data_IF_439900886869
#
_entry.id   IF_439900886869
#
_cell.length_a   1.000
_cell.length_b   1.000
_cell.length_c   1.000
_cell.angle_alpha   90.00
_cell.angle_beta   90.00
_cell.angle_gamma   90.00
#
_symmetry.space_group_name_H-M   'P 1'
#
loop_
_entity.id
_entity.type
_entity.pdbx_description
1 polymer ?
#
# COMPACT_ATOMS: atom_id res chain seq x y z
N UNK A 1 12.41 20.88 11.43
CA UNK A 1 13.04 19.31 11.86
C UNK A 1 11.65 18.68 12.12
N UNK A 2 11.09 17.99 11.75
CA UNK A 2 9.89 17.34 12.82
C UNK A 2 10.89 16.58 13.81
N UNK A 3 10.15 16.55 15.23
CA UNK A 3 10.84 15.88 16.08
C UNK A 3 10.36 14.19 15.75
N UNK A 4 11.46 13.47 15.55
CA UNK A 4 10.78 11.95 15.52
C UNK A 4 10.51 11.55 16.75
N UNK A 5 9.15 10.92 17.25
CA UNK A 5 8.53 11.09 17.95
C UNK A 5 9.85 9.66 19.26
N UNK A 6 9.92 10.13 20.30
CA UNK A 6 10.51 9.54 21.54
C UNK A 6 9.48 8.29 21.87
N UNK A 7 9.01 8.42 21.60
CA UNK A 7 8.52 6.82 21.77
C UNK A 7 9.33 5.42 20.98
N UNK A 8 9.73 4.70 22.67
CA UNK A 8 10.02 3.42 22.85
C UNK A 8 9.18 2.67 21.33
N UNK A 9 9.16 2.18 20.41
CA UNK A 9 8.41 1.10 20.00
C UNK A 9 8.06 -0.13 20.73
N UNK A 10 6.80 -0.45 21.08
CA UNK A 10 6.37 -1.24 21.98
C UNK A 10 5.48 -2.51 21.29
N UNK A 11 6.42 -3.59 21.32
CA UNK A 11 5.20 -4.63 20.12
C UNK A 11 3.61 -5.03 21.38
N UNK A 12 2.61 -4.78 20.39
CA UNK A 12 1.36 -5.33 20.72
C UNK A 12 1.78 -6.74 21.63
N UNK A 13 0.59 -7.20 22.56
CA UNK A 13 0.90 -8.29 23.22
C UNK A 13 0.50 -9.07 22.12
N UNK A 14 0.46 -10.53 22.51
CA UNK A 14 -0.06 -11.35 21.61
C UNK A 14 -1.14 -11.66 21.83
N UNK A 15 -1.84 -11.78 20.30
CA UNK A 15 -3.81 -12.39 20.84
C UNK A 15 -3.10 -13.69 21.34
N UNK A 16 -4.37 -13.63 22.32
CA UNK A 16 -4.90 -14.74 23.01
C UNK A 16 -6.23 -15.29 22.21
N UNK A 17 -6.33 -15.84 21.23
CA UNK A 17 -7.71 -16.32 21.21
C UNK A 17 -8.68 -17.59 21.74
N UNK A 18 -9.86 -17.08 22.08
CA UNK A 18 -10.61 -17.53 22.93
C UNK A 18 -12.13 -18.15 22.07
N UNK A 19 -12.54 -19.34 22.38
CA UNK A 19 -13.68 -20.01 22.12
C UNK A 19 -14.56 -19.82 22.36
N UNK A 20 -14.66 -19.03 23.75
CA UNK A 20 -15.91 -18.71 24.44
C UNK A 20 -15.75 -17.44 25.11
N UNK A 21 -16.29 -16.09 25.07
CA UNK A 21 -16.31 -14.78 25.91
C UNK A 21 -17.30 -14.53 26.77
N UNK A 22 -17.17 -13.68 27.10
CA UNK A 22 -18.49 -12.94 27.40
C UNK A 22 -19.21 -11.89 25.98
N UNK A 23 -20.50 -12.06 26.19
CA UNK A 23 -21.02 -11.05 24.60
C UNK A 23 -20.65 -9.87 24.20
N UNK A 24 -20.28 -9.17 25.49
CA UNK A 24 -20.14 -7.68 25.41
C UNK A 24 -18.34 -7.30 25.71
N UNK A 25 -17.50 -8.14 25.76
CA UNK A 25 -16.30 -8.28 25.80
C UNK A 25 -15.13 -7.92 24.62
N UNK A 26 -14.24 -7.00 24.92
CA UNK A 26 -14.05 -6.86 23.47
C UNK A 26 -13.25 -8.50 23.07
N UNK A 27 -13.42 -8.39 21.27
CA UNK A 27 -12.94 -9.56 20.84
C UNK A 27 -11.34 -9.83 20.85
N UNK A 28 -10.95 -11.08 21.29
CA UNK A 28 -9.71 -11.50 21.17
C UNK A 28 -8.87 -11.08 20.33
N UNK A 29 -9.67 -10.57 18.90
CA UNK A 29 -8.88 -10.69 17.92
C UNK A 29 -7.87 -9.29 17.74
N UNK A 30 -8.27 -8.49 18.91
CA UNK A 30 -7.83 -7.21 18.60
C UNK A 30 -8.39 -6.15 17.59
N UNK A 31 -9.63 -6.09 17.58
CA UNK A 31 -10.53 -5.52 16.71
C UNK A 31 -11.05 -4.46 17.31
N UNK A 32 -11.28 -4.40 18.36
CA UNK A 32 -11.68 -3.15 19.24
C UNK A 32 -13.26 -3.38 19.17
N UNK A 33 -13.89 -4.37 18.31
CA UNK A 33 -15.05 -4.50 18.45
C UNK A 33 -15.63 -5.82 19.80
N UNK A 34 -16.97 -5.82 19.89
CA UNK A 34 -17.53 -6.45 21.20
C UNK A 34 -17.69 -7.79 20.70
N UNK A 35 -16.91 -9.22 21.18
CA UNK A 35 -17.20 -10.63 20.87
C UNK A 35 -18.36 -10.76 20.00
N UNK A 36 -19.89 -10.40 20.33
CA UNK A 36 -20.84 -10.44 19.61
C UNK A 36 -21.16 -10.23 17.96
N UNK A 37 -20.67 -8.88 17.83
CA UNK A 37 -20.19 -8.75 16.52
C UNK A 37 -19.17 -9.18 15.68
N UNK A 38 -18.43 -9.62 16.17
CA UNK A 38 -16.81 -9.98 15.62
C UNK A 38 -17.01 -11.54 15.47
N UNK A 39 -16.49 -12.49 16.83
CA UNK A 39 -15.87 -13.89 16.85
C UNK A 39 -16.96 -15.04 17.15
N UNK A 40 -18.10 -14.30 17.59
CA UNK A 40 -18.92 -15.04 18.48
C UNK A 40 -19.87 -16.28 17.63
N UNK A 41 -20.13 -15.50 16.39
CA UNK A 41 -20.74 -16.17 15.50
C UNK A 41 -20.55 -16.68 13.97
N UNK A 42 -19.12 -15.99 13.87
CA UNK A 42 -18.01 -15.96 13.00
C UNK A 42 -18.17 -17.12 11.87
N UNK A 43 -18.25 -18.12 11.90
CA UNK A 43 -18.00 -19.58 11.30
C UNK A 43 -19.44 -19.92 11.12
N UNK A 44 -20.70 -19.05 11.37
CA UNK A 44 -22.09 -18.96 10.95
C UNK A 44 -22.14 -17.89 9.54
N UNK A 45 -21.21 -16.94 9.38
CA UNK A 45 -21.13 -16.01 8.42
C UNK A 45 -21.19 -16.21 7.24
N UNK A 46 -21.55 -15.85 6.07
CA UNK A 46 -21.11 -16.58 4.73
C UNK A 46 -19.49 -15.77 4.34
N UNK A 47 -19.07 -17.01 3.34
CA UNK A 47 -17.37 -17.04 3.31
C UNK A 47 -17.41 -16.07 2.29
N UNK A 48 -16.00 -14.86 2.63
CA UNK A 48 -15.88 -13.88 1.61
C UNK A 48 -15.14 -14.41 0.17
N UNK A 49 -15.28 -14.48 -1.05
CA UNK A 49 -14.48 -15.25 -1.79
C UNK A 49 -13.52 -14.43 -2.32
N UNK A 50 -12.40 -14.81 -2.24
CA UNK A 50 -10.72 -14.49 -2.39
C UNK A 50 -10.66 -13.64 -3.13
N UNK A 51 -11.31 -13.72 -4.67
CA UNK A 51 -10.81 -12.92 -5.49
C UNK A 51 -11.54 -11.40 -5.60
N UNK A 52 -12.97 -11.25 -4.49
CA UNK A 52 -13.36 -10.25 -3.93
C UNK A 52 -13.07 -9.54 -2.96
N UNK A 53 -12.25 -10.12 -2.20
CA UNK A 53 -11.12 -9.63 -0.60
C UNK A 53 -9.88 -8.77 -1.72
N UNK A 54 -9.40 -9.79 -2.65
CA UNK A 54 -8.04 -9.30 -3.18
C UNK A 54 -7.89 -8.10 -4.05
N UNK A 55 -9.53 -7.90 -4.87
CA UNK A 55 -9.73 -6.64 -5.53
C UNK A 55 -10.17 -5.17 -4.38
N UNK A 56 -11.07 -5.59 -3.25
CA UNK A 56 -10.94 -4.41 -2.25
C UNK A 56 -9.59 -4.17 -2.18
N UNK A 57 -8.76 -5.09 -1.56
CA UNK A 57 -7.46 -4.54 -1.31
C UNK A 57 -6.80 -3.61 -2.32
N UNK A 58 -6.74 -4.50 -3.86
CA UNK A 58 -6.19 -3.18 -4.80
C UNK A 58 -6.95 -2.16 -4.87
N UNK A 59 -8.05 -2.18 -4.63
CA UNK A 59 -9.20 -0.75 -4.51
C UNK A 59 -8.46 0.25 -3.36
N UNK A 60 -8.65 -0.36 -2.83
CA UNK A 60 -7.70 0.48 -0.94
C UNK A 60 -6.40 0.83 -1.43
N UNK A 61 -5.54 -0.03 -1.66
CA UNK A 61 -4.10 0.76 -2.25
C UNK A 61 -4.28 1.52 -3.15
N UNK A 62 -5.27 1.64 -3.84
CA UNK A 62 -5.04 2.91 -4.77
C UNK A 62 -5.49 4.33 -4.77
N UNK A 63 -5.97 4.41 -3.30
CA UNK A 63 -6.22 5.84 -2.92
C UNK A 63 -5.00 6.76 -3.03
N UNK A 64 -5.27 7.93 -3.50
CA UNK A 64 -4.43 9.02 -3.78
C UNK A 64 -4.49 9.64 -2.84
N UNK A 65 -3.25 10.65 -2.82
CA UNK A 65 -2.99 11.59 -1.93
C UNK A 65 -2.13 12.68 -2.62
N UNK A 66 -1.93 13.84 -3.48
CA UNK A 66 -0.65 14.64 -3.17
C UNK A 66 -0.36 14.80 -1.92
N UNK A 67 0.87 14.64 -1.97
CA UNK A 67 2.00 14.75 -0.79
C UNK A 67 2.90 15.92 -0.60
N UNK A 68 2.95 17.09 -1.90
CA UNK A 68 3.71 17.78 -1.46
C UNK A 68 3.05 19.11 -0.67
N UNK A 69 4.74 19.14 0.19
CA UNK A 69 4.76 20.06 1.44
C UNK A 69 3.61 21.52 1.43
N UNK A 70 3.44 22.27 0.06
CA UNK A 70 2.52 23.36 -0.44
C UNK A 70 0.78 22.67 -1.23
N UNK A 71 0.42 21.39 -1.16
CA UNK A 71 -0.50 21.29 -1.64
C UNK A 71 -1.59 21.72 -0.74
N UNK A 72 -2.95 22.56 -1.04
CA UNK A 72 -3.94 22.88 -0.64
C UNK A 72 -4.56 23.42 -1.58
N UNK A 73 -5.62 23.91 -1.30
CA UNK A 73 -6.94 24.34 -2.43
C UNK A 73 -6.79 25.36 -3.28
N UNK A 74 -5.54 26.22 -3.18
CA UNK A 74 -5.41 26.65 -4.33
C UNK A 74 -4.29 26.74 -5.11
N UNK A 75 -3.28 25.59 -4.50
CA UNK A 75 -2.36 24.88 -5.06
C UNK A 75 -2.57 23.92 -5.64
N UNK A 76 -3.30 23.22 -5.37
CA UNK A 76 -3.33 21.78 -5.73
C UNK A 76 -4.41 21.38 -6.19
N UNK A 77 -4.85 20.56 -7.80
CA UNK A 77 -6.14 20.63 -8.10
C UNK A 77 -6.77 18.76 -7.61
N UNK A 78 -6.18 18.28 -6.43
CA UNK A 78 -5.93 17.06 -5.71
C UNK A 78 -6.61 16.34 -6.88
N UNK A 79 -6.19 15.98 -7.72
CA UNK A 79 -5.97 14.32 -8.79
C UNK A 79 -4.61 14.80 -8.44
N UNK A 80 -4.59 13.12 -7.86
CA UNK A 80 -3.53 12.21 -7.70
C UNK A 80 -2.84 11.51 -9.23
N UNK A 81 -1.87 10.84 -9.64
CA UNK A 81 -1.40 10.56 -10.87
C UNK A 81 -0.46 9.47 -10.56
N UNK A 82 -0.70 8.67 -11.43
CA UNK A 82 0.65 7.78 -11.81
C UNK A 82 1.98 8.34 -11.52
N UNK A 83 2.48 8.73 -11.03
CA UNK A 83 4.00 9.37 -10.07
C UNK A 83 4.84 8.40 -10.46
N UNK A 84 5.74 8.54 -11.13
CA UNK A 84 6.93 7.72 -11.17
C UNK A 84 7.69 7.55 -9.63
N UNK A 85 8.55 6.38 -8.77
CA UNK A 85 9.18 6.59 -7.98
C UNK A 85 10.84 6.38 -8.13
N UNK A 86 11.01 5.87 -9.15
CA UNK A 86 12.47 5.73 -9.85
C UNK A 86 11.99 6.41 -11.70
N UNK A 87 12.66 7.18 -12.07
CA UNK A 87 12.56 7.93 -12.76
C UNK A 87 12.42 7.33 -14.10
N UNK A 88 11.59 7.32 -15.25
CA UNK A 88 11.01 6.73 -16.00
C UNK A 88 12.41 6.72 -17.47
N UNK A 89 12.79 7.38 -17.49
CA UNK A 89 13.67 7.82 -18.58
C UNK A 89 14.74 7.99 -18.19
N UNK A 90 15.33 7.91 -16.93
CA UNK A 90 16.71 7.60 -16.05
C UNK A 90 16.63 6.17 -16.04
N UNK A 91 17.02 5.97 -14.51
CA UNK A 91 16.87 4.44 -13.73
C UNK A 91 16.02 3.99 -14.68
N UNK A 92 14.95 3.45 -15.31
CA UNK A 92 13.71 2.76 -15.60
C UNK A 92 14.12 2.21 -17.02
N UNK A 93 14.12 3.41 -17.83
CA UNK A 93 14.61 3.57 -19.14
C UNK A 93 16.11 2.51 -19.29
N UNK A 94 17.47 2.71 -18.78
CA UNK A 94 18.77 2.00 -18.85
C UNK A 94 18.50 0.39 -18.33
N UNK A 95 17.33 0.35 -17.66
CA UNK A 95 16.93 -1.66 -17.69
C UNK A 95 15.85 -2.00 -18.41
N UNK A 96 15.31 -1.33 -19.32
CA UNK A 96 14.43 -1.75 -20.26
C UNK A 96 14.55 -1.89 -21.28
N UNK A 97 14.01 -3.35 -21.78
CA UNK A 97 14.17 -3.80 -22.91
C UNK A 97 13.09 -4.27 -23.47
N UNK A 98 12.85 -3.46 -24.62
CA UNK A 98 11.69 -3.29 -25.68
C UNK A 98 10.53 -2.31 -25.01
N UNK A 99 11.02 -0.85 -24.37
CA UNK A 99 10.34 -0.21 -23.05
C UNK A 99 9.16 -1.12 -21.77
N UNK A 100 9.56 -2.24 -21.68
CA UNK A 100 9.11 -3.03 -20.37
C UNK A 100 10.41 -3.42 -19.40
N UNK A 101 10.31 -3.77 -18.12
CA UNK A 101 10.97 -4.10 -17.36
C UNK A 101 10.29 -5.30 -16.37
N UNK A 102 10.95 -5.92 -15.66
CA UNK A 102 9.90 -7.18 -14.80
C UNK A 102 9.53 -6.75 -13.79
N UNK A 103 8.47 -7.40 -13.24
CA UNK A 103 7.66 -6.63 -11.78
C UNK A 103 7.43 -8.39 -11.27
N UNK A 104 7.91 -8.39 -10.09
CA UNK A 104 6.97 -9.24 -9.52
C UNK A 104 6.18 -9.18 -8.84
N UNK A 105 5.74 -7.91 -8.37
CA UNK A 105 4.07 -7.50 -8.29
C UNK A 105 3.17 -7.95 -9.23
N UNK A 106 3.45 -7.43 -10.68
CA UNK A 106 2.56 -8.21 -11.84
C UNK A 106 2.23 -9.51 -11.89
N UNK A 107 3.56 -10.43 -11.54
CA UNK A 107 3.69 -11.86 -11.17
C UNK A 107 2.45 -12.29 -9.95
N UNK A 108 2.57 -11.53 -8.98
CA UNK A 108 1.23 -11.65 -7.86
C UNK A 108 0.02 -11.88 -8.18
N UNK A 109 -0.33 -10.60 -9.35
CA UNK A 109 -1.57 -10.47 -9.69
C UNK A 109 -1.96 -11.63 -10.56
N UNK A 110 -1.47 -12.78 -10.92
CA UNK A 110 -1.43 -13.82 -11.94
C UNK A 110 -1.02 -14.91 -10.78
N UNK A 111 -1.21 -14.83 -9.48
CA UNK A 111 -0.97 -16.34 -8.78
C UNK A 111 -1.86 -17.42 -8.81
N UNK A 112 -3.39 -16.92 -9.09
CA UNK A 112 -4.27 -17.81 -9.57
C UNK A 112 -4.05 -18.48 -11.24
N UNK A 113 -3.66 -17.93 -11.84
CA UNK A 113 -3.52 -18.45 -13.24
C UNK A 113 -2.84 -19.34 -13.30
N UNK A 114 -1.31 -18.69 -12.32
CA UNK A 114 -0.20 -19.56 -12.38
C UNK A 114 0.17 -20.61 -11.19
N UNK A 115 -1.39 -21.22 -10.86
CA UNK A 115 -0.89 -22.06 -9.88
C UNK A 115 -0.95 -22.02 -8.60
N UNK A 116 -0.58 -20.65 -8.08
CA UNK A 116 0.01 -20.28 -6.49
C UNK A 116 1.28 -19.86 -6.94
N UNK A 117 2.04 -19.76 -8.07
CA UNK A 117 3.35 -19.80 -8.14
C UNK A 117 3.87 -17.98 -8.61
N UNK A 118 4.15 -17.30 -7.89
CA UNK A 118 5.13 -15.93 -8.36
C UNK A 118 6.06 -16.00 -9.17
N UNK A 119 5.37 -16.02 -10.49
CA UNK A 119 6.31 -15.89 -12.27
C UNK A 119 6.29 -14.62 -12.67
N UNK A 120 7.46 -13.78 -12.00
CA UNK A 120 7.34 -12.17 -12.34
C UNK A 120 7.20 -12.38 -13.95
N UNK A 121 6.39 -10.87 -14.70
CA UNK A 121 6.37 -10.49 -16.00
C UNK A 121 6.32 -9.25 -16.59
N UNK A 122 6.30 -8.90 -17.30
CA UNK A 122 6.60 -7.44 -17.87
C UNK A 122 5.64 -6.66 -17.84
N UNK A 123 6.25 -5.31 -17.42
CA UNK A 123 5.80 -4.35 -17.31
C UNK A 123 6.06 -2.78 -17.84
N UNK A 124 5.21 -2.24 -18.63
CA UNK A 124 5.46 -1.31 -19.32
C UNK A 124 6.01 -0.03 -18.39
N UNK A 125 7.14 0.94 -18.90
CA UNK A 125 7.82 1.72 -18.40
C UNK A 125 6.72 2.86 -17.56
N UNK A 126 5.58 3.34 -17.99
CA UNK A 126 4.82 3.79 -18.16
C UNK A 126 4.38 3.48 -16.56
N UNK A 127 3.70 2.33 -16.22
CA UNK A 127 3.01 1.65 -15.29
C UNK A 127 4.24 0.83 -14.07
N UNK A 128 5.37 1.04 -14.25
CA UNK A 128 6.82 0.52 -13.52
C UNK A 128 6.79 1.46 -12.67
N UNK A 129 7.04 1.26 -11.26
CA UNK A 129 7.32 2.13 -10.22
C UNK A 129 6.37 3.43 -9.97
N UNK A 130 4.99 3.20 -10.39
CA UNK A 130 4.37 3.81 -9.72
C UNK A 130 3.39 4.22 -8.40
N UNK A 131 2.72 5.52 -8.43
CA UNK A 131 2.28 5.76 -6.89
C UNK A 131 1.40 6.85 -7.23
N UNK A 132 0.05 7.01 -6.76
CA UNK A 132 -1.04 7.98 -6.10
C UNK A 132 -0.18 8.88 -4.85
N UNK A 133 0.89 9.42 -5.53
CA UNK A 133 1.61 10.24 -4.62
C UNK A 133 1.49 11.76 -4.76
N UNK A 134 1.01 12.46 -5.82
CA UNK A 134 1.07 13.78 -6.42
C UNK A 134 0.29 13.92 -7.78
N UNK A 135 -0.02 15.04 -7.85
CA UNK A 135 -0.99 15.67 -8.67
C UNK A 135 0.24 16.14 -9.98
N UNK A 136 -0.41 15.67 -11.50
CA UNK A 136 0.46 16.20 -12.36
C UNK A 136 1.10 17.33 -12.37
N UNK A 137 0.89 18.48 -11.51
CA UNK A 137 1.41 20.07 -11.68
C UNK A 137 3.01 20.14 -10.57
N UNK A 138 2.24 18.98 -9.52
CA UNK A 138 3.59 19.22 -8.70
C UNK A 138 4.73 18.46 -8.60
N UNK A 139 4.02 16.85 -9.62
CA UNK A 139 4.74 16.28 -9.30
C UNK A 139 6.16 16.94 -10.53
N UNK A 140 5.64 17.24 -11.50
CA UNK A 140 6.59 17.95 -12.43
C UNK A 140 7.13 18.93 -11.77
N UNK A 141 6.56 19.84 -11.26
CA UNK A 141 7.88 21.42 -10.69
C UNK A 141 8.35 20.42 -9.73
N UNK A 142 8.47 19.49 -8.56
CA UNK A 142 9.09 19.29 -7.83
C UNK A 142 10.64 18.50 -8.12
N UNK A 143 10.38 17.40 -9.13
CA UNK A 143 11.16 16.71 -9.29
C UNK A 143 11.83 17.14 -10.48
N UNK A 144 11.27 17.84 -11.02
CA UNK A 144 11.85 18.79 -12.53
C UNK A 144 13.67 18.81 -12.67
N UNK A 145 14.03 18.94 -11.59
CA UNK A 145 15.62 18.59 -11.37
C UNK A 145 16.04 17.65 -11.78
N UNK A 146 15.51 16.50 -11.22
CA UNK A 146 16.06 14.81 -11.39
C UNK A 146 15.03 14.15 -12.21
N UNK A 147 14.31 14.52 -13.01
CA UNK A 147 13.35 13.95 -14.12
C UNK A 147 14.88 14.39 -15.79
N UNK A 148 15.58 14.79 -15.40
CA UNK A 148 16.92 14.77 -16.25
C UNK A 148 17.15 13.71 -17.21
N UNK A 149 17.62 13.56 -17.92
CA UNK A 149 18.68 12.38 -18.70
C UNK A 149 19.48 12.36 -17.69
N UNK A 150 20.27 13.25 -17.74
CA UNK A 150 21.83 13.61 -16.79
C UNK A 150 21.40 15.00 -16.31
N UNK A 151 21.42 14.12 -14.85
CA UNK A 151 21.37 15.44 -13.77
C UNK A 151 22.88 14.61 -12.63
N UNK A 152 23.11 16.19 -12.20
CA UNK A 152 24.47 15.73 -11.13
C UNK A 152 23.82 15.68 -9.79
N UNK A 153 24.31 14.22 -8.86
CA UNK A 153 24.10 13.95 -7.99
C UNK A 153 24.94 15.09 -6.86
N UNK A 154 23.81 15.79 -6.56
CA UNK A 154 24.03 16.72 -5.40
C UNK A 154 22.87 16.76 -4.12
N UNK A 155 23.60 17.12 -3.27
CA UNK A 155 22.55 17.40 -2.12
C UNK A 155 21.04 17.59 -2.43
N UNK A 156 20.90 18.37 -3.24
CA UNK A 156 19.44 19.48 -3.76
C UNK A 156 18.87 17.45 -4.65
N UNK A 157 19.49 17.01 -5.19
CA UNK A 157 18.69 15.92 -6.31
C UNK A 157 18.91 14.71 -4.68
N UNK A 158 19.75 14.62 -4.23
CA UNK A 158 19.61 13.57 -3.33
C UNK A 158 18.62 13.57 -1.82
N UNK A 159 18.52 14.95 -1.50
CA UNK A 159 16.91 15.11 -0.82
C UNK A 159 15.85 15.10 -2.02
N UNK A 160 15.63 15.04 -3.37
CA UNK A 160 14.24 14.80 -3.98
C UNK A 160 14.34 13.78 -4.19
N UNK A 161 15.35 12.87 -4.07
CA UNK A 161 14.97 11.55 -4.24
C UNK A 161 15.02 10.56 -3.01
N UNK A 162 14.92 10.61 -2.17
CA UNK A 162 14.89 10.46 -0.80
C UNK A 162 13.38 10.90 -0.25
N UNK A 163 13.17 11.96 -0.58
CA UNK A 163 11.99 12.74 -0.32
C UNK A 163 10.78 11.66 -1.26
N UNK A 164 11.17 11.58 -2.66
CA UNK A 164 9.99 10.92 -3.23
C UNK A 164 10.04 9.40 -2.78
N UNK A 165 11.05 8.77 -2.09
CA UNK A 165 11.07 7.62 -1.50
C UNK A 165 9.82 7.02 -0.26
N UNK A 166 10.29 8.58 0.77
CA UNK A 166 9.70 8.64 2.18
C UNK A 166 7.85 9.06 1.63
N UNK A 167 7.65 10.00 0.70
CA UNK A 167 6.29 9.66 -0.03
C UNK A 167 5.60 8.50 -0.03
N UNK A 168 6.32 7.27 -1.24
CA UNK A 168 6.34 6.13 -1.58
C UNK A 168 5.59 5.59 -0.51
N UNK A 169 6.29 5.46 0.62
CA UNK A 169 6.38 4.46 1.91
C UNK A 169 5.42 5.30 2.68
N UNK A 170 5.39 6.22 2.83
CA UNK A 170 4.25 6.97 3.63
C UNK A 170 3.03 6.67 3.28
N UNK A 171 2.32 7.02 1.44
CA UNK A 171 1.32 6.77 1.20
C UNK A 171 1.17 5.15 1.57
N UNK A 172 1.51 4.07 1.13
CA UNK A 172 1.54 2.96 1.25
C UNK A 172 1.35 2.47 2.65
N UNK A 173 1.81 3.16 3.42
CA UNK A 173 1.34 2.43 4.69
C UNK A 173 0.23 3.13 5.14
N UNK A 174 -0.27 4.13 4.76
CA UNK A 174 -1.25 4.53 5.15
C UNK A 174 -2.50 4.23 4.36
N UNK A 175 -2.68 3.86 3.06
CA UNK A 175 -3.10 2.47 2.46
C UNK A 175 -3.51 1.44 3.01
N UNK A 176 -2.28 1.09 3.62
CA UNK A 176 -1.86 -0.88 4.05
C UNK A 176 -3.11 -0.62 5.54
N UNK A 177 -3.38 0.60 6.57
CA UNK A 177 -4.41 0.94 7.35
C UNK A 177 -5.76 0.83 6.89
N UNK A 178 -6.30 1.31 5.88
CA UNK A 178 -7.59 0.97 5.34
C UNK A 178 -7.75 -0.41 4.59
N UNK A 179 -6.84 -1.00 4.88
CA UNK A 179 -6.90 -2.75 4.33
C UNK A 179 -6.86 -3.23 5.27
N UNK A 180 -6.80 -3.09 6.38
CA UNK A 180 -7.05 -4.34 7.69
C UNK A 180 -8.45 -4.23 7.98
N UNK A 181 -9.66 -3.50 7.73
CA UNK A 181 -10.96 -3.51 7.99
C UNK A 181 -11.44 -4.85 7.18
N UNK A 182 -10.45 -4.85 5.75
CA UNK A 182 -10.91 -5.55 4.67
C UNK A 182 -10.48 -7.03 5.26
N UNK A 183 -8.72 -7.08 5.75
CA UNK A 183 -8.27 -8.46 5.65
C UNK A 183 -8.91 -8.75 7.15
N UNK A 184 -9.66 -8.03 7.67
CA UNK A 184 -10.11 -8.82 9.39
C UNK A 184 -11.52 -9.36 8.32
N UNK A 185 -12.32 -9.76 6.91
CA UNK A 185 -13.09 -10.52 6.64
C UNK A 185 -12.73 -11.87 6.31
N UNK A 186 -11.60 -11.92 6.09
CA UNK A 186 -10.87 -13.30 5.48
C UNK A 186 -11.15 -14.58 6.38
N UNK A 187 -11.63 -14.35 7.65
CA UNK A 187 -12.17 -15.63 8.38
C UNK A 187 -13.37 -15.48 8.38
N UNK A 188 -14.18 -14.95 8.07
CA UNK A 188 -15.50 -15.00 7.91
C UNK A 188 -15.97 -16.71 7.21
N UNK A 189 -17.01 -17.21 8.16
CA UNK A 189 -17.56 -18.92 7.94
C UNK A 189 -16.43 -19.85 7.80
N UNK A 190 -15.27 -19.30 8.17
CA UNK A 190 -14.23 -20.30 9.05
C UNK A 190 -14.54 -21.21 10.23
N UNK A 191 -13.72 -21.99 10.28
CA UNK A 191 -13.77 -22.87 11.61
C UNK A 191 -12.75 -22.20 12.67
N UNK A 192 -13.29 -22.12 14.01
CA UNK A 192 -12.36 -21.22 14.84
C UNK A 192 -10.68 -21.39 14.51
N UNK A 193 -10.47 -22.87 14.19
CA UNK A 193 -9.13 -23.37 14.24
C UNK A 193 -8.70 -22.56 12.59
N UNK A 194 -9.37 -22.24 12.02
CA UNK A 194 -8.60 -21.22 10.76
C UNK A 194 -9.20 -20.12 11.35
N UNK A 195 -9.80 -19.15 12.21
CA UNK A 195 -9.83 -17.73 12.43
C UNK A 195 -8.34 -17.48 13.35
N UNK A 196 -7.54 -18.16 14.19
CA UNK A 196 -6.52 -18.03 15.20
C UNK A 196 -5.64 -17.88 14.03
#
# INVERSE_FOLDING_TARGET
MIPLPNGKFSLPPPLEPKVKMGRNESCWCGSGKKWKVCHLDRHKQQEVPIGKVIHELHVANQRGLCLHPEAGASTCNNRPIRAHTIQRRGGLGAIAEGGHVISGKRGFEKIFKNEGRVVPDRIGLAHASTFMGFCGVHDNRLFEPIEQHHFELNDSAAFLLAYRAIAYEYLTKRNALATVEIQRNLDKGKSFGVQV
#
